data_IF_039125129462
#
_entry.id   IF_039125129462
#
_cell.length_a   1.000
_cell.length_b   1.000
_cell.length_c   1.000
_cell.angle_alpha   90.00
_cell.angle_beta   90.00
_cell.angle_gamma   90.00
#
_symmetry.space_group_name_H-M   'P 1'
#
loop_
_entity.id
_entity.type
_entity.pdbx_description
1 polymer ?
#
# COMPACT_ATOMS: atom_id res chain seq x y z
N UNK A 1 -46.04 12.56 42.06
CA UNK A 1 -44.90 11.91 41.71
C UNK A 1 -43.56 12.20 42.54
N UNK A 2 -42.84 11.81 42.82
CA UNK A 2 -41.34 11.71 43.95
C UNK A 2 -40.39 13.11 43.25
N UNK A 3 -40.48 14.27 44.13
CA UNK A 3 -39.22 14.87 43.90
C UNK A 3 -37.63 14.51 43.35
N UNK A 4 -38.01 13.44 44.51
CA UNK A 4 -35.99 12.52 44.20
C UNK A 4 -36.23 11.85 42.92
N UNK A 5 -36.98 11.10 42.40
CA UNK A 5 -37.15 9.90 41.05
C UNK A 5 -36.72 11.15 40.09
N UNK A 6 -37.42 11.98 39.49
CA UNK A 6 -37.54 13.14 38.89
C UNK A 6 -36.20 13.61 38.73
N UNK A 7 -35.40 14.07 39.34
CA UNK A 7 -33.66 14.56 39.85
C UNK A 7 -32.68 13.59 38.96
N UNK A 8 -33.29 12.55 39.14
CA UNK A 8 -32.21 11.08 39.28
C UNK A 8 -32.44 10.93 38.00
N UNK A 9 -33.72 10.60 37.40
CA UNK A 9 -34.15 10.62 35.96
C UNK A 9 -33.45 11.87 35.18
N UNK A 10 -33.35 13.17 35.56
CA UNK A 10 -32.60 14.04 34.85
C UNK A 10 -31.35 13.95 34.34
N UNK A 11 -30.89 13.62 35.97
CA UNK A 11 -28.83 13.43 35.79
C UNK A 11 -28.69 12.54 34.87
N UNK A 12 -29.49 11.03 34.82
CA UNK A 12 -29.39 9.83 34.03
C UNK A 12 -29.30 10.43 32.84
N UNK A 13 -30.11 11.24 31.88
CA UNK A 13 -30.41 11.71 30.70
C UNK A 13 -29.19 12.70 30.78
N UNK A 14 -28.77 13.10 31.58
CA UNK A 14 -27.47 14.37 31.23
C UNK A 14 -26.29 13.63 30.95
N UNK A 15 -26.09 12.46 31.63
CA UNK A 15 -24.91 11.70 31.21
C UNK A 15 -25.15 10.79 30.44
N UNK A 16 -26.18 10.14 29.82
CA UNK A 16 -26.14 9.32 28.75
C UNK A 16 -25.87 10.48 27.40
N UNK A 17 -26.81 11.93 27.44
CA UNK A 17 -26.05 12.37 26.22
C UNK A 17 -24.58 13.05 26.36
N UNK A 18 -24.36 13.31 27.66
CA UNK A 18 -22.73 13.88 27.62
C UNK A 18 -21.82 12.45 26.85
N UNK A 19 -22.14 11.24 27.73
CA UNK A 19 -21.66 10.18 26.89
C UNK A 19 -21.54 9.54 25.31
N UNK A 20 -22.57 10.52 25.08
CA UNK A 20 -23.00 10.07 23.70
C UNK A 20 -21.93 11.52 23.01
N UNK A 21 -22.10 12.33 23.32
CA UNK A 21 -21.16 13.82 22.51
C UNK A 21 -19.79 13.66 22.82
N UNK A 22 -19.23 13.43 23.70
CA UNK A 22 -18.08 12.41 24.03
C UNK A 22 -17.61 11.32 23.19
N UNK A 23 -18.21 10.24 22.95
CA UNK A 23 -18.17 9.42 22.21
C UNK A 23 -18.37 10.25 20.43
N UNK A 24 -19.20 10.87 20.41
CA UNK A 24 -18.78 11.72 18.87
C UNK A 24 -17.82 12.52 18.89
N UNK A 25 -16.77 12.95 19.65
CA UNK A 25 -16.06 13.58 19.64
C UNK A 25 -14.68 13.11 19.60
N UNK A 26 -14.46 11.74 19.24
CA UNK A 26 -13.78 11.08 18.70
C UNK A 26 -13.55 11.05 17.40
N UNK A 27 -14.14 11.54 16.35
CA UNK A 27 -13.27 11.47 15.25
C UNK A 27 -12.05 12.52 15.18
N UNK A 28 -11.09 11.70 15.29
CA UNK A 28 -9.82 11.88 14.89
C UNK A 28 -9.63 12.37 13.68
N UNK A 29 -9.68 13.60 13.30
CA UNK A 29 -9.33 14.35 12.00
C UNK A 29 -8.49 13.62 10.86
N UNK A 30 -9.37 13.06 10.38
CA UNK A 30 -8.57 11.60 9.55
C UNK A 30 -7.72 12.73 8.33
N UNK A 31 -6.54 12.99 8.59
CA UNK A 31 -5.57 13.63 7.36
C UNK A 31 -5.65 12.86 6.28
N UNK A 32 -6.45 13.21 4.93
CA UNK A 32 -6.08 12.02 4.10
C UNK A 32 -5.27 13.17 3.40
N UNK A 33 -4.03 12.41 3.13
CA UNK A 33 -3.03 12.66 1.67
C UNK A 33 -3.10 11.71 0.94
N UNK A 34 -3.16 12.63 -0.75
CA UNK A 34 -3.38 11.07 -1.50
C UNK A 34 -2.08 11.80 -2.16
N UNK A 35 -1.34 10.39 -3.13
CA UNK A 35 -0.07 10.66 -3.46
C UNK A 35 -0.23 10.20 -5.02
N UNK A 36 -0.11 10.66 -6.24
CA UNK A 36 -0.29 9.94 -7.54
C UNK A 36 1.02 9.44 -8.25
N UNK A 37 1.35 8.75 -8.57
CA UNK A 37 2.81 8.08 -9.39
C UNK A 37 2.36 7.63 -10.24
N UNK A 38 3.57 7.58 -11.37
CA UNK A 38 3.62 6.98 -12.84
C UNK A 38 4.97 5.72 -13.06
N UNK A 39 5.11 4.80 -13.53
CA UNK A 39 6.42 4.10 -13.53
C UNK A 39 6.44 4.06 -14.78
N UNK A 40 7.15 3.64 -15.08
CA UNK A 40 7.71 2.88 -16.20
C UNK A 40 7.95 1.68 -16.20
N UNK A 41 7.41 -0.03 -17.32
CA UNK A 41 7.19 -1.00 -16.83
C UNK A 41 8.42 -1.91 -18.14
N UNK A 42 8.79 -2.42 -17.81
CA UNK A 42 9.69 -3.40 -18.82
C UNK A 42 10.00 -4.69 -18.26
N UNK A 43 10.75 -5.60 -19.56
CA UNK A 43 10.58 -6.73 -19.45
C UNK A 43 12.15 -6.93 -18.91
N UNK A 44 12.57 -8.43 -19.09
CA UNK A 44 13.54 -8.90 -18.96
C UNK A 44 14.92 -8.44 -19.71
N UNK A 45 14.71 -8.21 -21.15
CA UNK A 45 15.55 -7.81 -21.85
C UNK A 45 15.33 -5.88 -21.85
N UNK A 46 14.84 -5.43 -20.99
CA UNK A 46 15.04 -3.87 -20.67
C UNK A 46 14.11 -3.29 -22.22
N UNK A 47 13.43 -3.92 -22.42
CA UNK A 47 12.23 -3.04 -23.59
C UNK A 47 11.04 -3.06 -22.83
N UNK A 48 10.85 -1.70 -23.36
CA UNK A 48 9.54 -0.59 -22.31
C UNK A 48 8.28 -1.48 -22.63
N UNK A 49 7.32 -1.87 -22.09
CA UNK A 49 6.47 -2.53 -21.90
C UNK A 49 5.04 -1.71 -22.17
N UNK A 50 4.96 -0.59 -21.73
CA UNK A 50 4.06 0.31 -21.08
C UNK A 50 4.13 0.88 -20.05
N UNK A 51 3.05 1.70 -19.28
CA UNK A 51 3.40 2.17 -17.90
C UNK A 51 2.36 1.72 -16.93
N UNK A 52 2.86 2.51 -15.34
CA UNK A 52 1.51 2.52 -14.37
C UNK A 52 1.34 3.65 -13.83
N UNK A 53 0.28 3.22 -13.33
CA UNK A 53 -0.29 4.63 -12.28
C UNK A 53 -0.25 3.91 -10.86
N UNK A 54 -0.22 4.20 -10.02
CA UNK A 54 -0.56 4.33 -8.19
C UNK A 54 -0.93 5.16 -7.72
N UNK A 55 -2.09 5.38 -7.39
CA UNK A 55 -2.56 6.11 -6.05
C UNK A 55 -2.52 5.95 -5.05
N UNK A 56 -2.12 6.55 -3.60
CA UNK A 56 -1.75 6.15 -2.42
C UNK A 56 -2.81 7.11 -1.79
N UNK A 57 -3.60 6.75 -1.41
CA UNK A 57 -4.48 7.15 -0.07
C UNK A 57 -4.08 7.06 1.28
N UNK A 58 -3.39 8.08 2.34
CA UNK A 58 -2.74 7.50 3.53
C UNK A 58 -3.92 7.94 3.98
N UNK A 59 -4.46 7.15 5.12
CA UNK A 59 -5.57 7.53 5.92
C UNK A 59 -4.80 6.85 7.67
N UNK A 60 -4.33 7.67 8.23
CA UNK A 60 -4.14 7.45 9.66
C UNK A 60 -2.73 6.03 9.52
N UNK A 61 -3.32 5.17 10.34
CA UNK A 61 -2.67 4.10 10.61
C UNK A 61 -2.71 2.89 8.72
N UNK A 62 -3.57 3.57 8.01
CA UNK A 62 -4.03 2.86 7.17
C UNK A 62 -3.52 3.49 5.72
N UNK A 63 -2.82 2.57 4.64
CA UNK A 63 -2.36 2.95 2.86
C UNK A 63 -3.38 2.35 1.87
N UNK A 64 -4.06 2.74 1.12
CA UNK A 64 -5.28 2.58 0.05
C UNK A 64 -4.38 2.44 -1.13
N UNK A 65 -3.58 1.62 -1.60
CA UNK A 65 -2.82 1.37 -2.82
C UNK A 65 -4.50 0.99 -4.36
N UNK A 66 -4.53 2.12 -5.06
CA UNK A 66 -4.96 1.63 -6.77
C UNK A 66 -3.66 1.58 -7.64
N UNK A 67 -3.98 0.62 -8.27
CA UNK A 67 -3.15 0.22 -9.44
C UNK A 67 -3.76 0.38 -10.02
N UNK A 68 -3.21 1.00 -12.12
CA UNK A 68 -3.49 0.69 -13.51
C UNK A 68 -2.24 0.49 -14.51
N UNK A 69 -2.43 -0.46 -15.01
CA UNK A 69 -1.72 -0.82 -15.99
C UNK A 69 -1.70 -0.45 -17.44
N UNK A 70 -0.88 0.09 -18.44
CA UNK A 70 -1.27 0.30 -20.15
C UNK A 70 -0.42 -0.04 -20.47
N UNK A 71 -0.63 -0.56 -22.01
CA UNK A 71 0.48 -1.19 -23.12
C UNK A 71 1.14 0.73 -23.80
N UNK A 72 1.83 0.16 -24.07
CA UNK A 72 2.52 1.15 -25.28
C UNK A 72 1.15 2.23 -26.06
N UNK A 73 0.13 1.13 -26.23
CA UNK A 73 -0.92 1.79 -27.03
C UNK A 73 -2.20 2.28 -26.33
N UNK A 74 -1.89 2.60 -24.97
CA UNK A 74 -2.72 3.30 -23.73
C UNK A 74 -3.73 2.37 -23.73
N UNK A 75 -3.68 0.71 -24.21
CA UNK A 75 -4.83 0.09 -23.57
C UNK A 75 -4.94 -0.85 -22.38
N UNK A 76 -5.75 -0.70 -21.55
CA UNK A 76 -5.59 -1.24 -20.31
C UNK A 76 -4.87 -2.91 -20.02
N UNK A 77 -4.19 -3.07 -19.17
CA UNK A 77 -3.31 -4.48 -18.82
C UNK A 77 -4.53 -5.08 -17.67
N UNK A 78 -3.35 -4.49 -16.63
CA UNK A 78 -4.76 -4.64 -14.90
C UNK A 78 -5.25 -3.61 -14.08
N UNK A 79 -5.96 -4.24 -13.54
CA UNK A 79 -6.46 -3.17 -12.32
C UNK A 79 -6.19 -3.87 -10.90
N UNK A 80 -5.35 -3.44 -9.92
CA UNK A 80 -5.79 -4.19 -8.50
C UNK A 80 -6.24 -2.91 -7.44
N UNK A 81 -6.55 -3.03 -6.12
CA UNK A 81 -6.84 -2.04 -5.04
C UNK A 81 -5.80 -3.46 -4.11
N UNK A 82 -5.30 -2.23 -3.19
CA UNK A 82 -4.57 -3.28 -1.78
C UNK A 82 -4.60 -2.43 -0.72
N UNK A 83 -4.99 -3.06 0.36
CA UNK A 83 -4.73 -1.86 1.36
C UNK A 83 -3.70 -2.31 2.10
N UNK A 84 -2.78 -1.88 2.95
CA UNK A 84 -1.48 -1.35 3.98
C UNK A 84 -2.01 -1.25 5.36
N UNK A 85 -1.43 -1.64 6.24
CA UNK A 85 -1.56 -1.19 7.96
C UNK A 85 -0.56 -0.82 8.31
N UNK A 86 -0.29 0.19 9.17
CA UNK A 86 1.05 0.90 10.01
C UNK A 86 0.77 0.66 11.09
N UNK A 87 1.64 -0.33 12.25
CA UNK A 87 1.88 -0.41 13.79
C UNK A 87 3.43 0.48 13.95
N UNK A 88 3.07 1.81 14.35
CA UNK A 88 4.22 2.20 14.22
C UNK A 88 4.78 2.42 13.52
N UNK A 89 6.45 1.93 13.65
CA UNK A 89 7.19 1.90 12.02
C UNK A 89 6.64 0.67 11.19
N UNK A 90 5.83 -0.26 11.93
CA UNK A 90 5.96 -1.78 10.82
C UNK A 90 4.87 -1.61 9.91
N UNK A 91 4.91 -2.04 8.84
CA UNK A 91 3.96 -2.16 7.85
C UNK A 91 3.41 -3.47 7.57
N UNK A 92 2.01 -3.72 7.63
CA UNK A 92 1.31 -4.84 7.43
C UNK A 92 0.86 -5.07 5.97
N UNK A 93 1.22 -5.77 5.37
CA UNK A 93 0.87 -6.06 3.96
C UNK A 93 -0.58 -7.27 3.91
N UNK A 94 -1.83 -6.90 3.94
CA UNK A 94 -2.84 -7.68 3.35
C UNK A 94 -2.38 -9.20 2.35
N UNK A 95 -2.77 -10.24 3.32
CA UNK A 95 -2.20 -11.56 2.43
C UNK A 95 -3.65 -11.73 1.45
N UNK A 96 -3.67 -11.90 0.10
CA UNK A 96 -5.41 -12.25 -0.47
C UNK A 96 -5.11 -14.00 -0.81
N UNK A 97 -4.27 -14.80 -0.03
CA UNK A 97 -4.03 -15.78 -0.04
C UNK A 97 -5.42 -16.55 1.14
N UNK A 98 -6.68 -17.39 0.29
CA UNK A 98 -7.36 -17.95 0.96
C UNK A 98 -6.81 -18.91 2.31
N UNK A 99 -7.37 -19.22 3.18
CA UNK A 99 -7.17 -19.98 4.39
C UNK A 99 -6.09 -19.65 5.25
N UNK A 100 -5.32 -18.28 4.87
CA UNK A 100 -4.06 -18.38 5.50
C UNK A 100 -4.31 -17.59 7.19
N UNK A 101 -4.01 -18.29 7.98
CA UNK A 101 -4.48 -17.87 9.63
C UNK A 101 -3.58 -16.90 9.58
N UNK A 102 -2.26 -16.20 9.30
CA UNK A 102 -1.19 -16.05 9.45
C UNK A 102 -1.41 -14.16 8.31
N UNK A 103 -2.78 -13.65 8.55
CA UNK A 103 -3.40 -12.40 7.23
C UNK A 103 -2.16 -11.33 6.72
N UNK A 104 -1.59 -11.43 7.68
CA UNK A 104 -0.39 -10.16 7.34
C UNK A 104 0.77 -10.73 6.89
N UNK A 105 1.73 -9.84 6.01
CA UNK A 105 3.16 -9.69 6.17
C UNK A 105 3.59 -8.68 6.65
N UNK A 106 4.16 -8.45 7.13
CA UNK A 106 4.45 -7.15 7.67
C UNK A 106 6.20 -6.62 7.79
N UNK A 107 6.27 -5.94 7.44
CA UNK A 107 7.78 -5.38 7.29
C UNK A 107 8.18 -4.32 8.36
N UNK A 108 9.15 -4.43 8.93
CA UNK A 108 9.84 -3.68 9.67
C UNK A 108 11.03 -2.86 9.71
N UNK A 109 11.31 -1.76 9.66
CA UNK A 109 12.16 -0.68 9.04
C UNK A 109 13.55 -1.46 9.87
N UNK A 110 14.10 -1.74 9.61
CA UNK A 110 15.83 -2.05 10.21
C UNK A 110 16.59 -1.33 9.55
N UNK A 111 18.17 -0.78 10.26
CA UNK A 111 19.07 -0.34 9.78
C UNK A 111 20.26 -1.45 9.22
N UNK A 112 19.92 -2.74 9.96
CA UNK A 112 20.66 -3.68 9.90
C UNK A 112 19.38 -4.51 8.28
N UNK A 113 20.57 -5.15 7.93
CA UNK A 113 19.40 -7.05 7.29
C UNK A 113 18.88 -7.68 7.58
N UNK A 114 17.93 -7.53 8.15
CA UNK A 114 17.13 -8.97 8.80
C UNK A 114 16.15 -9.37 7.74
N UNK A 115 16.12 -10.72 7.96
CA UNK A 115 15.47 -11.94 7.29
C UNK A 115 14.66 -12.63 8.18
N UNK A 116 13.13 -12.93 7.81
CA UNK A 116 12.35 -13.81 8.37
C UNK A 116 11.85 -14.59 7.74
N UNK A 117 12.33 -15.92 8.11
CA UNK A 117 11.55 -17.02 7.60
C UNK A 117 10.13 -17.19 7.85
N UNK A 118 9.23 -17.01 6.75
CA UNK A 118 7.47 -17.33 7.12
C UNK A 118 7.38 -19.09 6.74
N UNK A 119 7.23 -19.80 7.55
CA UNK A 119 6.26 -20.97 6.92
C UNK A 119 5.04 -20.80 6.89
N UNK A 120 4.06 -20.81 5.44
CA UNK A 120 3.22 -20.57 5.34
C UNK A 120 2.79 -22.42 4.80
N UNK A 121 2.04 -23.13 5.49
CA UNK A 121 2.20 -24.53 5.11
C UNK A 121 1.66 -24.90 4.27
N UNK A 122 1.57 -24.27 3.07
CA UNK A 122 1.53 -24.22 1.60
C UNK A 122 2.62 -24.25 0.52
N UNK A 123 3.44 -22.83 0.96
CA UNK A 123 4.79 -22.64 0.41
C UNK A 123 5.83 -21.35 1.46
N UNK A 124 7.15 -21.83 1.46
CA UNK A 124 8.07 -21.32 2.49
C UNK A 124 8.62 -20.21 1.84
N UNK A 125 8.87 -18.78 2.33
CA UNK A 125 9.56 -17.27 2.33
C UNK A 125 10.25 -16.87 2.82
N UNK A 126 11.19 -16.51 2.51
CA UNK A 126 12.05 -15.41 2.92
C UNK A 126 11.71 -13.65 2.96
N UNK A 127 11.40 -13.10 4.05
CA UNK A 127 11.04 -11.72 3.67
C UNK A 127 12.55 -10.88 4.69
N UNK A 128 13.31 -10.42 3.71
CA UNK A 128 14.50 -9.95 3.56
C UNK A 128 14.12 -8.22 4.15
N UNK A 129 14.07 -7.79 4.96
CA UNK A 129 14.71 -6.17 4.83
C UNK A 129 15.86 -5.80 4.98
N UNK A 130 16.08 -4.96 3.78
CA UNK A 130 17.59 -4.53 3.64
C UNK A 130 17.48 -3.08 4.31
N UNK A 131 18.64 -2.34 4.49
CA UNK A 131 18.35 -1.34 5.19
C UNK A 131 18.35 -0.29 4.60
N UNK A 132 18.51 1.22 5.58
CA UNK A 132 18.42 2.75 4.45
C UNK A 132 19.36 2.16 3.29
N UNK A 133 19.45 2.49 2.00
CA UNK A 133 19.86 2.86 1.01
C UNK A 133 19.59 4.01 0.32
N UNK A 134 20.29 4.58 -0.82
CA UNK A 134 19.97 5.85 -1.29
C UNK A 134 19.95 4.94 -2.71
N UNK A 135 18.56 5.60 -3.73
CA UNK A 135 17.98 5.31 -4.66
C UNK A 135 17.72 6.37 -5.63
N UNK A 136 18.61 6.88 -6.48
CA UNK A 136 18.45 7.94 -7.82
C UNK A 136 18.58 9.23 -6.70
N UNK A 137 17.40 10.44 -6.76
CA UNK A 137 17.28 11.34 -5.73
C UNK A 137 16.63 11.36 -4.93
N UNK A 138 16.39 9.78 -4.68
CA UNK A 138 15.77 9.45 -2.82
C UNK A 138 16.72 9.13 -2.18
N UNK A 139 17.06 9.83 -0.87
CA UNK A 139 17.96 9.10 0.03
C UNK A 139 17.15 8.73 0.88
N UNK A 140 17.73 7.61 1.75
CA UNK A 140 17.81 6.97 3.21
C UNK A 140 16.11 6.11 2.83
N UNK A 141 16.03 5.76 1.84
CA UNK A 141 14.87 4.76 1.17
C UNK A 141 14.91 3.06 1.66
N UNK A 142 13.96 2.38 1.80
CA UNK A 142 14.04 1.33 2.01
C UNK A 142 13.70 0.29 0.82
N UNK A 143 14.87 -0.89 1.29
CA UNK A 143 14.63 -1.57 0.21
C UNK A 143 14.08 -3.30 0.81
N UNK A 144 12.86 -3.92 0.73
CA UNK A 144 12.19 -5.02 0.77
C UNK A 144 12.50 -5.91 -0.26
N UNK A 145 13.17 -7.16 0.03
CA UNK A 145 13.64 -8.53 -0.50
C UNK A 145 12.66 -9.29 -0.19
N UNK A 146 12.20 -10.34 -1.14
CA UNK A 146 10.95 -11.38 -0.81
C UNK A 146 11.90 -12.28 -1.41
N UNK A 147 11.30 -14.06 -1.00
CA UNK A 147 12.23 -14.76 -1.79
C UNK A 147 11.38 -15.62 -1.51
N UNK A 148 9.69 -16.36 -2.01
CA UNK A 148 9.03 -17.11 -1.84
C UNK A 148 9.20 -18.13 -2.52
N UNK A 149 9.21 -19.22 -2.20
CA UNK A 149 9.89 -20.59 -2.62
C UNK A 149 8.87 -21.73 -2.41
N UNK A 150 8.57 -22.53 -3.51
CA UNK A 150 7.24 -22.61 -3.78
C UNK A 150 6.84 -23.74 -5.04
N UNK A 151 5.80 -24.13 -5.54
CA UNK A 151 5.61 -24.29 -6.82
C UNK A 151 5.51 -23.22 -7.83
N UNK A 152 5.62 -22.14 -7.49
CA UNK A 152 5.33 -21.22 -8.13
C UNK A 152 6.28 -19.84 -7.74
N UNK A 153 7.70 -20.30 -7.66
CA UNK A 153 8.78 -19.26 -6.92
C UNK A 153 8.45 -18.10 -7.31
N UNK A 154 8.83 -16.68 -6.65
CA UNK A 154 8.92 -15.33 -7.15
C UNK A 154 9.81 -14.60 -5.96
N UNK A 155 10.73 -14.16 -6.91
CA UNK A 155 11.52 -13.09 -5.79
C UNK A 155 10.78 -12.25 -6.55
N UNK A 156 11.31 -11.14 -5.37
CA UNK A 156 10.78 -9.66 -5.29
C UNK A 156 11.30 -8.75 -4.83
N UNK A 157 12.37 -7.52 -5.16
CA UNK A 157 12.90 -6.26 -4.52
C UNK A 157 12.03 -4.97 -4.84
N UNK A 158 11.34 -4.39 -3.58
CA UNK A 158 11.16 -2.79 -3.65
C UNK A 158 11.86 -2.04 -2.94
N UNK A 159 11.58 -1.08 -3.60
CA UNK A 159 12.59 0.18 -3.47
C UNK A 159 11.23 1.04 -2.27
N UNK A 160 11.03 1.54 -1.73
CA UNK A 160 9.99 2.22 -0.27
C UNK A 160 10.53 3.86 -0.35
N UNK A 161 9.75 4.82 -0.33
CA UNK A 161 10.30 5.85 -0.01
C UNK A 161 9.93 5.82 1.25
N UNK A 162 10.38 7.08 2.72
CA UNK A 162 10.25 7.17 3.50
C UNK A 162 8.79 7.02 4.52
N UNK A 163 8.05 7.34 3.29
CA UNK A 163 6.38 7.15 3.74
C UNK A 163 5.89 5.69 2.88
N UNK A 164 6.40 4.76 3.10
CA UNK A 164 6.02 3.60 2.08
C UNK A 164 5.54 4.06 0.66
N UNK A 165 5.25 4.65 0.04
CA UNK A 165 5.08 4.96 -1.40
C UNK A 165 6.01 4.19 -2.21
N UNK A 166 6.02 3.33 -3.46
CA UNK A 166 6.61 2.19 -4.08
C UNK A 166 7.77 3.20 -4.90
N UNK A 167 9.16 3.30 -5.02
CA UNK A 167 9.81 3.93 -5.82
C UNK A 167 10.24 3.19 -7.34
N UNK A 168 10.36 1.91 -6.80
CA UNK A 168 10.87 0.94 -8.29
C UNK A 168 10.34 -0.81 -7.19
N UNK A 169 10.28 -1.20 -8.16
CA UNK A 169 9.79 -2.93 -8.05
C UNK A 169 10.22 -3.64 -9.17
N UNK A 170 11.43 -5.22 -8.94
CA UNK A 170 11.46 -5.65 -9.55
C UNK A 170 11.41 -7.30 -9.07
N UNK A 171 10.07 -7.84 -10.25
CA UNK A 171 9.84 -8.95 -9.97
C UNK A 171 10.81 -9.94 -10.96
N UNK A 172 10.60 -11.18 -10.68
CA UNK A 172 11.61 -12.39 -11.08
C UNK A 172 11.03 -13.64 -10.97
N UNK A 173 9.65 -13.38 -11.56
CA UNK A 173 8.54 -14.53 -11.66
C UNK A 173 7.35 -14.46 -13.13
N UNK A 174 7.63 -15.36 -13.84
CA UNK A 174 7.11 -15.47 -14.88
C UNK A 174 7.04 -13.41 -15.72
N UNK A 175 8.39 -13.88 -16.84
CA UNK A 175 8.95 -12.52 -17.50
C UNK A 175 9.48 -11.62 -16.79
N UNK A 176 10.87 -11.83 -16.27
CA UNK A 176 11.44 -11.02 -15.26
C UNK A 176 10.86 -9.38 -15.52
N UNK A 177 10.09 -8.46 -14.41
CA UNK A 177 9.22 -7.15 -15.06
C UNK A 177 9.92 -6.21 -14.22
N UNK A 178 10.53 -4.97 -14.29
CA UNK A 178 11.14 -4.01 -13.53
C UNK A 178 10.06 -3.15 -14.02
N UNK A 179 9.55 -2.21 -12.83
CA UNK A 179 8.69 -1.24 -12.51
C UNK A 179 9.66 0.40 -11.81
N UNK A 180 9.75 1.12 -12.41
CA UNK A 180 10.48 2.40 -11.93
C UNK A 180 9.47 3.32 -12.01
N UNK A 181 9.87 4.37 -11.07
CA UNK A 181 9.46 5.43 -11.08
C UNK A 181 9.39 6.45 -11.82
N UNK A 182 8.65 7.40 -12.47
CA UNK A 182 8.94 8.52 -13.58
C UNK A 182 8.43 9.80 -13.04
N UNK A 183 10.00 10.15 -12.50
CA UNK A 183 10.25 11.99 -11.60
C UNK A 183 9.71 12.97 -13.02
N UNK A 184 8.90 13.87 -12.76
CA UNK A 184 8.99 15.46 -13.42
C UNK A 184 9.73 15.10 -14.97
N UNK A 185 8.95 14.77 -15.93
CA UNK A 185 8.76 14.76 -17.22
C UNK A 185 7.74 15.27 -17.93
N UNK A 186 7.47 15.57 -19.67
CA UNK A 186 6.53 15.80 -20.34
C UNK A 186 5.51 14.29 -20.45
N UNK A 187 6.10 13.53 -20.57
CA UNK A 187 5.64 11.70 -20.46
C UNK A 187 4.66 11.88 -19.21
N UNK A 188 4.69 12.55 -18.17
CA UNK A 188 4.13 11.96 -17.05
C UNK A 188 2.48 12.79 -18.22
N UNK A 189 2.47 14.17 -18.42
CA UNK A 189 1.53 15.06 -18.63
C UNK A 189 0.84 14.20 -19.64
N UNK A 190 1.22 13.74 -20.84
CA UNK A 190 0.41 12.54 -21.75
C UNK A 190 -0.17 11.30 -21.10
N UNK A 191 0.48 10.69 -20.07
CA UNK A 191 0.09 9.57 -19.33
C UNK A 191 -0.90 9.99 -18.54
N UNK A 192 -0.93 11.24 -17.75
CA UNK A 192 -2.01 11.38 -17.14
C UNK A 192 -3.38 11.54 -17.63
N UNK A 193 -3.82 12.18 -18.67
CA UNK A 193 -4.61 12.23 -19.92
C UNK A 193 -4.74 10.86 -20.13
N UNK A 194 -3.83 9.84 -20.42
CA UNK A 194 -4.38 8.83 -20.90
C UNK A 194 -5.09 7.87 -19.88
N UNK A 195 -4.41 7.56 -18.89
CA UNK A 195 -5.11 7.20 -17.32
C UNK A 195 -6.44 7.74 -16.54
N UNK A 196 -6.64 9.55 -16.68
CA UNK A 196 -7.55 9.84 -16.72
C UNK A 196 -8.66 9.22 -17.39
N UNK A 197 -8.76 8.53 -18.56
CA UNK A 197 -9.33 8.59 -19.39
C UNK A 197 -10.05 6.49 -19.48
N UNK A 198 -9.29 6.42 -18.79
CA UNK A 198 -9.07 4.61 -17.92
C UNK A 198 -9.47 4.65 -16.76
N UNK A 199 -8.94 5.05 -15.86
CA UNK A 199 -9.83 5.64 -14.52
C UNK A 199 -11.20 5.72 -14.40
N UNK A 200 -11.99 6.79 -15.74
CA UNK A 200 -13.64 6.55 -15.44
C UNK A 200 -13.59 5.34 -15.59
N UNK A 201 -13.90 4.59 -16.71
CA UNK A 201 -14.11 3.25 -16.64
C UNK A 201 -14.17 2.20 -15.82
N UNK A 202 -13.18 2.82 -14.88
CA UNK A 202 -12.71 1.85 -13.65
C UNK A 202 -14.19 1.77 -12.66
N UNK A 203 -14.74 0.89 -12.06
CA UNK A 203 -15.77 1.40 -10.40
C UNK A 203 -14.86 0.61 -9.43
N UNK A 204 -13.96 1.24 -8.98
CA UNK A 204 -13.43 1.16 -7.35
C UNK A 204 -13.92 0.94 -6.42
N UNK A 205 -15.66 0.60 -6.56
CA UNK A 205 -16.29 0.68 -5.64
C UNK A 205 -17.72 0.03 -6.21
#
# INVERSE_FOLDING_TARGET
>A
MNKTGFKYSIAIIFLISFFFIYCKKTDKNITLTEKELYYKMYSENDSLLGYSMRKYEFRNDTIIEKYISINLNGKKKNKYLRDFYRNGLDMYIFSTIQNDKNKYLFFSPTIKDTCYFIDRKLDNFYLCAKGKINFKNHQNVYKVYYDERGSHPRKETLILDQDYTILARFEDCYDYKKEIIIENSKTIEDLKIKFQKEQKKILWW
#
